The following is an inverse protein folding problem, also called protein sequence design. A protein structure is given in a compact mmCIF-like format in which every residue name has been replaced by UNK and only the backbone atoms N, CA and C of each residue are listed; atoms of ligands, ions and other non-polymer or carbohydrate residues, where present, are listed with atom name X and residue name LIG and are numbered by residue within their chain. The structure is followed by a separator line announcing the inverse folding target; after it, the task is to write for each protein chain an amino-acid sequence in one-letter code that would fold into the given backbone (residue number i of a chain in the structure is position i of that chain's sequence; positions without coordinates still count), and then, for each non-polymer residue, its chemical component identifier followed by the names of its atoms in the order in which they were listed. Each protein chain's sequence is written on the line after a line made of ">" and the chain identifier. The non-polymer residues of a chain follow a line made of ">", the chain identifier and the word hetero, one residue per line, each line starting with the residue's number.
data_IF_567807405850
#
_entry.id   IF_567807405850
#
_cell.length_a   1.000
_cell.length_b   1.000
_cell.length_c   1.000
_cell.angle_alpha   90.00
_cell.angle_beta   90.00
_cell.angle_gamma   90.00
#
_symmetry.space_group_name_H-M   'P 1'
#
loop_
_entity.id
_entity.type
_entity.pdbx_description
1 polymer ?
#
# COMPACT_ATOMS: atom_id res chain seq x y z
N UNK A 1 -13.27 -14.95 10.22
CA UNK A 1 -11.95 -15.97 10.11
C UNK A 1 -10.76 -14.63 9.42
N UNK A 2 -9.77 -14.86 10.41
CA UNK A 2 -9.05 -13.99 9.99
C UNK A 2 -7.48 -14.84 9.15
N UNK A 3 -7.83 -15.95 8.81
CA UNK A 3 -6.82 -16.41 7.38
C UNK A 3 -7.70 -17.46 6.81
N UNK A 4 -7.61 -17.62 5.66
CA UNK A 4 -7.92 -17.68 4.39
C UNK A 4 -6.85 -18.31 3.38
N UNK A 5 -6.82 -19.77 3.32
CA UNK A 5 -5.95 -20.22 2.09
C UNK A 5 -6.59 -21.09 1.51
N UNK A 6 -6.56 -20.88 0.23
CA UNK A 6 -7.17 -21.65 -1.09
C UNK A 6 -6.59 -21.72 -1.82
N UNK A 7 -5.89 -22.44 -2.31
CA UNK A 7 -4.85 -22.79 -3.31
C UNK A 7 -5.24 -22.60 -4.94
N UNK A 8 -6.56 -22.78 -5.09
CA UNK A 8 -6.69 -22.39 -6.81
C UNK A 8 -7.97 -20.85 -6.48
N UNK A 9 -8.12 -20.47 -5.84
CA UNK A 9 -8.78 -19.21 -5.93
C UNK A 9 -8.67 -18.18 -5.95
N UNK A 10 -8.49 -16.58 -6.06
CA UNK A 10 -8.50 -16.16 -6.80
C UNK A 10 -7.23 -15.02 -5.50
N UNK A 11 -7.55 -15.73 -4.46
CA UNK A 11 -6.81 -14.71 -3.45
C UNK A 11 -6.21 -16.27 -2.69
N UNK A 12 -4.91 -16.86 -3.05
CA UNK A 12 -4.20 -17.98 -2.42
C UNK A 12 -3.84 -17.82 -1.16
N UNK A 13 -3.67 -17.38 -0.71
CA UNK A 13 -3.36 -16.52 0.86
C UNK A 13 -3.76 -15.30 1.25
N UNK A 14 -4.99 -15.59 2.41
CA UNK A 14 -5.44 -14.34 2.82
C UNK A 14 -5.42 -13.87 4.54
N UNK A 15 -4.86 -12.71 4.74
CA UNK A 15 -4.68 -12.69 6.19
C UNK A 15 -4.84 -11.03 6.56
N UNK A 16 -6.47 -11.32 7.36
CA UNK A 16 -7.18 -10.50 7.78
C UNK A 16 -7.15 -9.55 9.26
N UNK A 17 -7.48 -8.04 8.79
CA UNK A 17 -7.26 -7.56 10.19
C UNK A 17 -8.84 -6.48 10.28
N UNK A 18 -9.10 -6.23 11.48
CA UNK A 18 -10.42 -5.50 11.58
C UNK A 18 -10.02 -4.14 12.73
N UNK A 19 -11.04 -3.06 12.00
CA UNK A 19 -10.82 -1.82 13.38
C UNK A 19 -12.14 -2.18 13.76
N UNK A 20 -13.14 -3.05 14.16
CA UNK A 20 -14.46 -3.10 14.74
C UNK A 20 -14.82 -2.38 16.11
N UNK A 21 -14.91 -1.70 16.46
CA UNK A 21 -15.22 -0.74 17.17
C UNK A 21 -14.02 0.81 17.23
N UNK A 22 -13.80 0.94 15.98
CA UNK A 22 -12.87 2.03 15.56
C UNK A 22 -14.21 3.74 15.85
N UNK A 23 -13.63 4.23 16.48
CA UNK A 23 -14.23 5.45 16.47
C UNK A 23 -13.39 6.71 17.19
N UNK A 24 -13.63 8.06 17.15
CA UNK A 24 -12.67 8.97 17.40
C UNK A 24 -11.82 9.32 18.05
N UNK A 25 -12.23 8.41 19.51
CA UNK A 25 -11.31 8.28 21.13
C UNK A 25 -10.48 6.74 20.83
N UNK A 26 -10.88 5.82 20.20
CA UNK A 26 -10.58 4.59 20.42
C UNK A 26 -10.46 3.83 18.85
N UNK A 27 -9.19 4.02 18.20
CA UNK A 27 -8.67 3.98 16.62
C UNK A 27 -8.60 2.62 15.91
N UNK A 28 -8.66 1.73 17.57
CA UNK A 28 -8.26 0.30 17.17
C UNK A 28 -7.50 0.36 16.14
N UNK A 29 -6.86 0.48 15.67
CA UNK A 29 -6.24 0.40 14.36
C UNK A 29 -4.92 -0.73 14.56
N UNK A 30 -4.88 -1.28 13.76
CA UNK A 30 -4.01 -2.74 13.60
C UNK A 30 -2.43 -2.15 13.51
N UNK A 31 -1.68 -2.91 14.15
CA UNK A 31 -0.09 -2.27 14.00
C UNK A 31 0.27 -2.68 13.12
N UNK A 32 1.10 -1.89 12.29
CA UNK A 32 1.48 -1.63 11.04
C UNK A 32 2.78 -2.75 10.95
N UNK A 33 3.39 -2.49 12.14
CA UNK A 33 4.69 -3.92 12.00
C UNK A 33 4.12 -5.54 11.99
N UNK A 34 2.79 -5.65 12.56
CA UNK A 34 2.12 -6.76 12.77
C UNK A 34 1.72 -7.29 11.08
N UNK A 35 1.17 -6.03 10.69
CA UNK A 35 0.56 -6.23 8.90
C UNK A 35 1.99 -6.82 8.25
N UNK A 36 2.87 -5.92 8.54
CA UNK A 36 4.06 -5.87 7.52
C UNK A 36 4.88 -7.60 7.94
N UNK A 37 4.72 -7.72 8.96
CA UNK A 37 5.20 -8.90 9.26
C UNK A 37 4.60 -10.17 9.12
N UNK A 38 3.22 -9.68 8.41
CA UNK A 38 2.40 -10.83 8.23
C UNK A 38 2.49 -11.35 6.08
N UNK A 39 2.51 -10.13 5.89
CA UNK A 39 3.13 -9.86 4.44
C UNK A 39 4.39 -10.82 4.20
N UNK A 40 5.34 -10.36 5.36
CA UNK A 40 6.74 -11.03 5.31
C UNK A 40 6.48 -12.45 5.25
N UNK A 41 5.97 -13.00 6.30
CA UNK A 41 5.54 -14.22 6.05
C UNK A 41 4.96 -15.05 5.09
N UNK A 42 3.86 -14.43 4.41
CA UNK A 42 3.35 -14.54 3.45
C UNK A 42 4.49 -15.09 2.21
N UNK A 43 5.28 -14.21 1.85
CA UNK A 43 6.42 -14.18 1.11
C UNK A 43 7.82 -15.08 1.43
N UNK A 44 8.08 -15.68 2.50
CA UNK A 44 8.30 -16.57 3.01
C UNK A 44 8.07 -18.29 3.36
N UNK A 45 7.12 -18.12 3.88
CA UNK A 45 6.51 -19.24 3.62
C UNK A 45 6.22 -19.70 2.67
N UNK A 46 5.29 -19.10 1.59
CA UNK A 46 4.55 -19.85 0.32
C UNK A 46 5.28 -19.11 -0.83
N UNK A 47 6.11 -18.56 -0.89
CA UNK A 47 6.46 -17.77 -2.00
C UNK A 47 5.90 -17.09 -2.90
N UNK A 48 4.86 -16.31 -2.16
CA UNK A 48 3.67 -15.38 -3.25
C UNK A 48 4.14 -14.90 -4.43
N UNK A 49 3.64 -14.70 -5.55
CA UNK A 49 4.25 -14.06 -6.64
C UNK A 49 4.01 -12.96 -6.88
N UNK A 50 2.93 -12.37 -6.32
CA UNK A 50 2.19 -11.16 -5.86
C UNK A 50 1.36 -10.71 -4.38
N UNK A 51 1.91 -9.94 -3.96
CA UNK A 51 1.08 -9.94 -2.56
C UNK A 51 0.44 -8.36 -2.50
N UNK A 52 -0.66 -7.58 -1.81
CA UNK A 52 -1.26 -6.23 -1.30
C UNK A 52 -1.01 -6.55 0.27
N UNK A 53 -0.35 -5.35 0.67
CA UNK A 53 -0.56 -4.82 2.22
C UNK A 53 -1.21 -3.80 1.98
N UNK A 54 -2.61 -3.21 3.27
CA UNK A 54 -2.69 -2.06 3.46
C UNK A 54 -2.86 -1.87 4.75
N UNK A 55 -2.36 -0.88 4.82
CA UNK A 55 -2.10 -0.15 6.55
C UNK A 55 -3.09 1.29 6.61
N UNK A 56 -3.91 1.35 7.76
CA UNK A 56 -4.72 2.43 7.78
C UNK A 56 -4.67 3.35 8.94
N UNK A 57 -3.30 3.22 9.43
CA UNK A 57 -2.44 4.13 10.70
C UNK A 57 -2.43 6.26 10.36
N UNK A 58 -2.15 5.80 9.11
CA UNK A 58 -2.21 7.25 8.41
C UNK A 58 -3.32 8.00 7.91
N UNK A 59 -4.38 7.38 7.20
CA UNK A 59 -5.71 7.63 7.14
C UNK A 59 -6.64 8.08 8.98
N UNK A 60 -6.45 6.99 9.82
CA UNK A 60 -7.13 7.12 10.80
C UNK A 60 -6.51 8.57 12.11
N UNK A 61 -5.46 8.61 11.72
CA UNK A 61 -4.43 9.59 11.80
C UNK A 61 -4.87 11.05 11.21
N UNK A 62 -4.87 11.21 10.19
CA UNK A 62 -5.86 12.35 9.72
C UNK A 62 -7.09 12.78 10.05
N UNK A 63 -7.95 11.62 10.08
CA UNK A 63 -9.33 12.09 10.57
C UNK A 63 -9.17 12.35 11.81
N UNK A 64 -8.50 12.14 13.02
CA UNK A 64 -8.43 12.27 14.18
C UNK A 64 -7.68 13.64 14.98
N UNK A 65 -6.68 13.79 13.96
CA UNK A 65 -5.92 15.35 14.03
C UNK A 65 -5.49 16.23 12.98
N UNK A 66 -5.98 15.42 11.69
CA UNK A 66 -5.68 16.75 10.96
C UNK A 66 -4.16 16.46 9.93
N UNK A 67 -4.12 17.25 9.55
CA UNK A 67 -2.58 16.93 8.76
C UNK A 67 -1.65 18.56 9.06
N UNK A 68 -0.47 18.33 9.31
CA UNK A 68 -0.06 19.71 10.36
C UNK A 68 -0.07 19.59 11.52
N UNK A 69 -0.27 18.70 12.33
CA UNK A 69 0.25 18.22 13.55
C UNK A 69 1.06 17.28 14.04
N UNK A 70 2.19 17.91 15.12
CA UNK A 70 2.62 16.88 15.88
C UNK A 70 2.50 15.06 15.95
N UNK A 71 0.95 14.70 15.92
CA UNK A 71 0.41 13.67 16.00
C UNK A 71 0.31 13.09 14.66
N UNK A 72 0.72 13.93 13.53
CA UNK A 72 0.71 13.37 12.20
C UNK A 72 2.34 13.33 11.79
N UNK A 73 2.76 14.11 11.99
CA UNK A 73 4.47 13.72 12.00
C UNK A 73 4.93 12.55 12.80
N UNK A 74 4.45 12.67 13.87
CA UNK A 74 5.16 11.28 14.69
C UNK A 74 5.05 9.99 14.32
N UNK A 75 3.63 9.79 13.53
CA UNK A 75 2.82 8.98 12.45
C UNK A 75 3.91 8.53 11.32
N UNK A 76 4.14 9.38 11.24
CA UNK A 76 4.51 9.16 9.56
C UNK A 76 6.20 8.87 10.00
N UNK A 77 7.13 9.57 10.79
CA UNK A 77 8.11 8.38 10.74
C UNK A 77 8.37 7.52 11.44
N UNK A 78 7.28 6.95 12.55
CA UNK A 78 6.89 5.47 12.46
C UNK A 78 6.66 4.77 11.64
N UNK A 79 5.93 4.92 11.02
CA UNK A 79 5.36 3.99 9.68
C UNK A 79 6.75 4.04 9.08
N UNK A 80 7.25 5.10 8.61
CA UNK A 80 8.84 5.01 7.90
C UNK A 80 9.78 4.39 8.46
N UNK A 81 9.67 4.23 9.62
CA UNK A 81 10.73 3.56 10.37
C UNK A 81 10.56 1.66 10.42
N UNK A 82 8.79 1.99 10.90
CA UNK A 82 8.77 0.46 10.91
C UNK A 82 9.07 -0.10 9.28
N UNK A 83 8.52 0.29 8.07
CA UNK A 83 8.94 -0.13 6.78
C UNK A 83 10.07 -0.06 6.76
N UNK A 84 10.72 0.64 6.86
CA UNK A 84 12.72 0.57 6.75
C UNK A 84 13.26 -0.96 7.06
N UNK A 85 12.46 -1.42 8.22
CA UNK A 85 13.02 -2.87 8.74
C UNK A 85 12.72 -3.85 7.57
N UNK A 86 11.98 -3.81 7.09
CA UNK A 86 11.03 -5.08 6.30
C UNK A 86 11.54 -4.95 4.52
N UNK A 87 11.68 -3.71 4.18
CA UNK A 87 11.77 -3.01 2.91
C UNK A 87 12.96 -4.12 2.16
N UNK A 88 14.49 -3.94 2.84
CA UNK A 88 15.50 -4.37 2.66
C UNK A 88 15.01 -5.74 2.72
N UNK A 89 14.63 -6.57 3.42
CA UNK A 89 14.57 -8.25 3.65
C UNK A 89 13.48 -8.43 1.97
N UNK A 90 12.71 -7.70 2.04
CA UNK A 90 11.84 -8.39 0.63
C UNK A 90 12.68 -7.70 -0.66
N UNK A 91 13.10 -6.70 -0.87
CA UNK A 91 13.99 -7.05 -1.65
C UNK A 91 15.26 -7.59 -1.95
N UNK A 92 15.85 -8.11 -1.25
CA UNK A 92 16.67 -9.35 -0.69
C UNK A 92 16.66 -10.71 -0.86
N UNK A 93 15.17 -10.97 -1.14
CA UNK A 93 13.95 -12.00 -1.62
C UNK A 93 13.79 -12.02 -2.71
N UNK A 94 14.11 -10.70 -3.54
CA UNK A 94 13.91 -10.89 -4.94
C UNK A 94 12.29 -10.08 -5.60
N UNK A 95 11.90 -9.66 -4.44
CA UNK A 95 10.11 -9.01 -4.80
C UNK A 95 10.51 -6.92 -4.90
N UNK A 96 10.08 -6.97 -5.74
CA UNK A 96 10.03 -5.52 -6.10
C UNK A 96 8.52 -5.00 -5.34
N UNK A 97 8.98 -3.57 -4.78
CA UNK A 97 7.89 -2.79 -4.00
C UNK A 97 7.83 -1.96 -4.49
N UNK A 98 6.10 -1.55 -4.78
CA UNK A 98 5.57 -0.24 -4.62
C UNK A 98 4.91 0.16 -3.15
N UNK A 99 5.34 1.51 -2.91
CA UNK A 99 4.51 2.15 -1.73
C UNK A 99 3.98 2.90 -2.71
N UNK A 100 2.24 3.09 -2.22
CA UNK A 100 1.75 4.10 -2.39
C UNK A 100 0.26 4.31 -1.87
N UNK A 101 -0.59 5.56 -1.77
CA UNK A 101 -1.95 5.29 -1.15
C UNK A 101 -2.78 4.97 -1.96
N UNK A 102 -4.39 5.33 -1.63
CA UNK A 102 -5.24 4.72 -2.49
C UNK A 102 -6.20 6.43 -2.84
N UNK A 103 -5.52 7.17 -2.16
CA UNK A 103 -6.11 8.61 -2.24
C UNK A 103 -5.10 9.49 -1.06
N UNK A 104 -5.55 10.48 -0.92
CA UNK A 104 -5.32 12.04 -0.12
C UNK A 104 -6.45 12.56 1.12
N UNK A 105 -5.88 13.14 1.49
CA UNK A 105 -6.89 13.72 2.54
C UNK A 105 -6.84 15.35 2.89
N UNK A 106 -7.75 16.23 3.39
CA UNK A 106 -7.59 17.57 3.23
C UNK A 106 -7.16 17.97 4.88
N UNK A 107 -6.55 19.13 4.93
CA UNK A 107 -5.84 19.45 6.00
C UNK A 107 -6.67 18.87 7.11
N UNK A 108 -7.92 19.23 7.07
CA UNK A 108 -9.39 18.97 8.42
C UNK A 108 -9.24 17.08 8.31
N UNK A 109 -8.46 15.97 7.53
CA UNK A 109 -8.83 14.61 7.96
C UNK A 109 -10.11 14.17 6.76
N UNK A 110 -10.00 14.68 5.78
CA UNK A 110 -11.24 13.99 5.32
C UNK A 110 -10.89 14.25 3.94
N UNK A 111 -11.65 12.84 3.03
CA UNK A 111 -11.29 12.36 1.75
C UNK A 111 -12.72 12.07 0.66
N UNK A 112 -12.53 11.33 -0.45
CA UNK A 112 -13.73 11.49 -1.34
C UNK A 112 -14.07 12.47 -1.82
N UNK A 113 -13.19 13.99 -1.99
CA UNK A 113 -13.77 15.18 -3.43
C UNK A 113 -12.78 14.48 -4.68
N UNK A 114 -12.65 16.00 -5.01
CA UNK A 114 -11.88 15.62 -6.30
C UNK A 114 -10.80 17.32 -6.17
N UNK A 115 -10.72 17.83 -5.02
CA UNK A 115 -8.95 18.37 -4.50
C UNK A 115 -7.95 17.84 -5.10
N UNK A 116 -7.10 18.36 -5.09
CA UNK A 116 -5.91 17.96 -5.58
C UNK A 116 -5.55 17.14 -4.17
N UNK A 117 -5.16 18.03 -3.12
CA UNK A 117 -5.03 17.24 -1.58
C UNK A 117 -5.87 15.96 -1.45
N UNK A 118 -6.80 15.60 -2.26
CA UNK A 118 -7.74 14.20 -1.52
C UNK A 118 -7.32 13.38 -2.63
N UNK A 119 -6.80 13.84 -4.01
CA UNK A 119 -6.39 12.92 -4.89
C UNK A 119 -4.95 12.58 -5.63
N UNK A 120 -4.12 13.71 -5.04
CA UNK A 120 -2.72 13.17 -5.17
C UNK A 120 -2.22 12.23 -4.23
N UNK A 121 -1.41 11.77 -4.99
CA UNK A 121 -0.52 10.78 -3.89
C UNK A 121 0.29 10.57 -3.84
N UNK A 122 1.88 10.00 -3.37
CA UNK A 122 3.25 9.42 -3.55
C UNK A 122 2.85 8.43 -4.02
N UNK A 123 3.70 7.85 -5.39
CA UNK A 123 4.52 6.51 -5.46
C UNK A 123 6.25 6.48 -5.38
N UNK A 124 6.31 5.47 -4.45
CA UNK A 124 7.87 4.77 -4.59
C UNK A 124 7.69 3.84 -5.00
N UNK A 125 8.82 3.47 -5.86
CA UNK A 125 9.14 2.45 -6.09
C UNK A 125 10.48 1.98 -5.67
N UNK A 126 10.67 0.18 -5.85
CA UNK A 126 12.14 -0.13 -5.03
C UNK A 126 11.67 -1.43 -6.12
N UNK A 127 12.62 -1.41 -7.16
CA UNK A 127 12.87 -2.38 -7.93
C UNK A 127 13.78 -2.29 -9.58
N UNK A 128 13.88 -2.98 -10.43
CA UNK A 128 14.49 -2.93 -11.13
C UNK A 128 14.09 -2.68 -12.65
N UNK A 129 12.84 -2.72 -12.79
CA UNK A 129 12.07 -1.33 -13.71
C UNK A 129 12.90 -0.06 -13.82
N UNK A 130 12.22 0.55 -15.45
CA UNK A 130 12.40 1.64 -15.19
C UNK A 130 11.36 2.36 -15.27
N UNK A 131 10.97 3.28 -14.29
CA UNK A 131 9.82 4.57 -14.59
C UNK A 131 10.37 6.05 -15.29
N UNK A 132 9.14 6.46 -15.42
CA UNK A 132 9.03 8.07 -16.19
C UNK A 132 9.54 9.31 -14.70
N UNK A 133 10.01 10.05 -15.38
CA UNK A 133 10.71 11.17 -15.06
C UNK A 133 9.99 11.06 -13.44
N UNK A 134 10.48 11.83 -12.73
CA UNK A 134 10.60 12.14 -11.32
C UNK A 134 9.04 12.55 -11.09
N UNK A 135 8.78 13.86 -11.80
CA UNK A 135 7.20 14.55 -10.97
C UNK A 135 6.37 13.97 -12.43
N UNK A 136 6.60 12.88 -13.02
CA UNK A 136 5.29 12.74 -14.18
C UNK A 136 3.92 12.37 -13.15
N UNK A 137 3.46 13.16 -13.82
CA UNK A 137 1.71 13.12 -12.97
C UNK A 137 1.59 11.11 -13.73
N UNK A 138 1.27 10.91 -12.73
CA UNK A 138 0.46 9.09 -12.95
C UNK A 138 -0.87 9.28 -12.75
N UNK A 139 -1.43 8.25 -13.62
CA UNK A 139 -2.97 7.92 -13.19
C UNK A 139 -3.41 6.49 -12.49
N UNK A 140 -3.93 6.59 -11.18
CA UNK A 140 -4.10 5.03 -10.41
C UNK A 140 -4.47 4.13 -11.18
N UNK A 141 -4.99 4.17 -12.09
CA UNK A 141 -5.24 2.96 -13.34
C UNK A 141 -4.36 2.37 -14.19
N UNK A 142 -3.06 2.94 -14.01
CA UNK A 142 -1.77 2.73 -14.62
C UNK A 142 -1.25 1.71 -13.12
N UNK A 143 -1.55 1.40 -12.35
CA UNK A 143 -0.97 0.72 -11.39
C UNK A 143 -0.94 -0.72 -11.57
N UNK A 144 -1.72 -1.57 -11.92
CA UNK A 144 -2.26 -2.71 -11.92
C UNK A 144 -1.63 -3.04 -13.72
N UNK A 145 -1.61 -2.41 -14.93
CA UNK A 145 -0.92 -2.40 -16.10
C UNK A 145 0.60 -1.98 -15.67
N UNK A 146 1.30 -1.61 -15.07
CA UNK A 146 2.44 -1.81 -14.40
C UNK A 146 3.17 -2.90 -13.20
N UNK A 147 2.30 -3.56 -12.45
CA UNK A 147 2.32 -4.77 -12.17
C UNK A 147 2.34 -5.76 -12.95
N UNK A 148 1.37 -6.13 -14.14
CA UNK A 148 1.47 -7.23 -14.79
C UNK A 148 2.65 -7.30 -15.59
N UNK A 149 2.73 -5.91 -15.99
CA UNK A 149 4.18 -5.99 -16.63
C UNK A 149 5.65 -6.83 -16.08
N UNK A 150 5.70 -5.93 -15.00
CA UNK A 150 6.60 -6.42 -14.16
C UNK A 150 6.47 -7.81 -13.79
N UNK A 151 5.28 -8.34 -13.59
CA UNK A 151 5.10 -10.01 -13.34
C UNK A 151 5.28 -10.62 -14.83
N UNK A 152 5.49 -9.78 -15.84
CA UNK A 152 5.26 -10.90 -17.50
C UNK A 152 4.26 -11.20 -17.79
N UNK A 153 3.05 -10.82 -16.93
CA UNK A 153 1.88 -11.22 -17.54
C UNK A 153 0.88 -10.53 -18.68
N UNK A 154 0.33 -11.07 -19.58
CA UNK A 154 -0.20 -10.01 -20.47
C UNK A 154 -1.83 -9.30 -19.37
N UNK A 155 -1.73 -8.25 -19.92
CA UNK A 155 -2.79 -7.10 -20.06
C UNK A 155 -3.49 -8.05 -20.38
N UNK A 156 -5.33 -7.95 -19.78
CA UNK A 156 -6.08 -8.14 -20.43
C UNK A 156 -6.88 -6.61 -20.89
N UNK A 157 -7.64 -6.86 -21.96
CA UNK A 157 -7.93 -6.22 -23.01
C UNK A 157 -8.83 -5.19 -22.01
N UNK A 158 -9.59 -5.36 -21.30
CA UNK A 158 -10.64 -4.46 -20.63
C UNK A 158 -9.41 -3.50 -20.08
N UNK A 159 -8.42 -3.93 -19.69
CA UNK A 159 -7.49 -2.72 -19.00
C UNK A 159 -6.97 -1.36 -19.84
N UNK A 160 -7.18 -0.61 -19.72
CA UNK A 160 -7.00 0.64 -21.01
C UNK A 160 -5.48 1.64 -20.33
N UNK A 161 -5.56 1.54 -19.47
CA UNK A 161 -4.54 2.73 -19.00
C UNK A 161 -3.10 1.90 -19.39
N UNK A 162 -2.30 2.56 -19.61
CA UNK A 162 -0.58 1.88 -19.75
C UNK A 162 0.48 1.71 -18.71
N UNK A 163 1.39 0.68 -18.86
CA UNK A 163 2.40 0.33 -17.81
C UNK A 163 3.44 1.67 -17.86
N UNK A 164 3.31 2.55 -16.89
CA UNK A 164 4.31 3.43 -16.56
C UNK A 164 5.81 2.75 -16.11
N UNK A 165 5.73 1.49 -15.99
CA UNK A 165 7.09 0.56 -16.00
C UNK A 165 7.64 -0.17 -16.83
N UNK A 166 8.70 0.01 -17.62
CA UNK A 166 8.97 -1.12 -18.04
C UNK A 166 10.11 -1.69 -17.80
#
# INVERSE_FOLDING_TARGET
>A
DMEYDEPNGPITHGRFHTMTGYNLRNQMTPSDADLFATLTMLTERHGIDYGILHTCTLDSMGHRFGHDTHEMDHALFVMDAQLAAFLPRWRKNGYEVIVCADHGQTQRGHHGGHADEQQDFALYYFGDGTGPEHDTLLDQLSLAPAILSRLGVSQPETMKAQSFLV
#
